data_IF_921608473859
#
_entry.id   IF_921608473859
#
_cell.length_a   1.000
_cell.length_b   1.000
_cell.length_c   1.000
_cell.angle_alpha   90.00
_cell.angle_beta   90.00
_cell.angle_gamma   90.00
#
_symmetry.space_group_name_H-M   'P 1'
#
loop_
_entity.id
_entity.type
_entity.pdbx_description
1 polymer ?
#
# COMPACT_ATOMS: atom_id res chain seq x y z
N UNK A 1 23.29 -6.66 9.92
CA UNK A 1 23.59 -7.53 8.58
C UNK A 1 24.53 -8.33 8.22
N UNK A 2 25.80 -8.68 8.83
CA UNK A 2 26.50 -9.41 8.26
C UNK A 2 27.07 -10.51 8.69
N UNK A 3 25.72 -11.03 9.65
CA UNK A 3 25.45 -12.35 9.98
C UNK A 3 24.52 -12.67 9.03
N UNK A 4 23.73 -12.24 8.46
CA UNK A 4 22.13 -12.32 7.56
C UNK A 4 22.68 -13.21 6.49
N UNK A 5 22.29 -14.35 6.34
CA UNK A 5 22.79 -15.39 5.24
C UNK A 5 22.26 -14.95 3.76
N UNK A 6 21.27 -13.96 3.55
CA UNK A 6 20.67 -13.59 2.25
C UNK A 6 20.05 -12.26 2.37
N UNK A 7 20.81 -11.10 1.28
CA UNK A 7 19.52 -10.24 1.13
C UNK A 7 19.36 -9.79 0.14
N UNK A 8 18.09 -9.33 -0.15
CA UNK A 8 17.28 -9.07 -1.43
C UNK A 8 16.98 -7.53 -1.13
N UNK A 9 17.73 -7.35 -2.46
CA UNK A 9 17.25 -5.29 -2.58
C UNK A 9 16.47 -5.47 -3.69
N UNK A 10 15.68 -4.55 -2.72
CA UNK A 10 14.14 -3.70 -4.21
C UNK A 10 15.10 -2.57 -5.15
N UNK A 11 14.79 -2.18 -6.01
CA UNK A 11 14.83 -1.22 -6.61
C UNK A 11 14.03 -0.50 -7.76
N UNK A 12 13.98 0.86 -7.61
CA UNK A 12 13.22 1.25 -8.44
C UNK A 12 13.11 2.00 -9.65
N UNK A 13 12.68 1.92 -11.04
CA UNK A 13 13.38 2.70 -11.95
C UNK A 13 12.06 3.53 -12.22
N UNK A 14 12.35 4.81 -11.58
CA UNK A 14 11.34 5.70 -11.57
C UNK A 14 10.82 6.32 -12.81
N UNK A 15 11.24 6.45 -13.90
CA UNK A 15 10.63 6.85 -14.92
C UNK A 15 10.11 5.83 -15.78
N UNK A 16 9.74 4.25 -15.41
CA UNK A 16 9.01 3.21 -15.51
C UNK A 16 7.63 3.75 -15.48
N UNK A 17 7.95 4.13 -14.26
CA UNK A 17 6.13 4.68 -13.62
C UNK A 17 5.94 5.40 -13.39
N UNK A 18 6.50 6.54 -14.02
CA UNK A 18 6.53 8.17 -14.11
C UNK A 18 5.95 9.08 -15.56
N UNK A 19 6.51 7.76 -16.50
CA UNK A 19 5.88 8.14 -18.15
C UNK A 19 4.76 8.08 -18.34
N UNK A 20 3.87 7.20 -17.40
CA UNK A 20 2.86 7.40 -17.02
C UNK A 20 1.65 8.15 -16.08
N UNK A 21 2.67 8.14 -14.97
CA UNK A 21 1.76 8.67 -13.76
C UNK A 21 2.44 10.21 -13.52
N UNK A 22 3.12 10.79 -14.20
CA UNK A 22 4.29 11.94 -13.87
C UNK A 22 4.87 11.59 -12.38
N UNK A 23 4.68 12.70 -11.59
CA UNK A 23 4.98 12.77 -9.91
C UNK A 23 4.63 11.86 -9.28
N UNK A 24 3.37 11.62 -9.27
CA UNK A 24 2.39 10.78 -8.76
C UNK A 24 2.99 8.86 -8.51
N UNK A 25 4.00 8.69 -9.44
CA UNK A 25 4.43 7.57 -9.73
C UNK A 25 5.45 7.41 -9.14
N UNK A 26 5.83 8.16 -7.90
CA UNK A 26 6.74 7.92 -6.96
C UNK A 26 5.97 6.76 -6.09
N UNK A 27 4.62 7.20 -6.02
CA UNK A 27 3.67 6.58 -4.53
C UNK A 27 3.80 4.83 -5.56
N UNK A 28 3.08 4.65 -6.63
CA UNK A 28 3.42 3.52 -7.05
C UNK A 28 4.34 2.76 -6.70
N UNK A 29 5.58 3.43 -7.11
CA UNK A 29 6.87 2.62 -7.00
C UNK A 29 6.98 1.65 -5.35
N UNK A 30 6.29 2.21 -4.34
CA UNK A 30 6.06 1.60 -3.04
C UNK A 30 5.26 0.82 -2.85
N UNK A 31 4.03 0.74 -3.21
CA UNK A 31 2.78 0.28 -3.82
C UNK A 31 3.32 -0.79 -4.49
N UNK A 32 3.87 -1.37 -5.77
CA UNK A 32 4.45 -2.59 -6.30
C UNK A 32 5.16 -2.69 -5.64
N UNK A 33 6.37 -2.57 -5.01
CA UNK A 33 7.12 -3.07 -4.08
C UNK A 33 6.58 -3.71 -3.07
N UNK A 34 5.71 -2.60 -1.89
CA UNK A 34 5.20 -3.57 -1.21
C UNK A 34 4.26 -4.71 -0.99
N UNK A 35 3.47 -4.61 -2.50
CA UNK A 35 2.91 -5.95 -3.24
C UNK A 35 3.79 -7.23 -3.57
N UNK A 36 5.12 -7.13 -3.85
CA UNK A 36 6.00 -7.92 -3.97
C UNK A 36 6.91 -8.31 -2.78
N UNK A 37 7.12 -7.54 -1.60
CA UNK A 37 7.33 -7.69 -0.23
C UNK A 37 5.77 -8.70 0.38
N UNK A 38 5.07 -8.72 0.10
CA UNK A 38 3.86 -9.06 0.45
C UNK A 38 4.40 -10.66 0.20
N UNK A 39 4.78 -11.04 -1.03
CA UNK A 39 4.68 -12.26 -1.68
C UNK A 39 5.88 -12.78 -1.11
N UNK A 40 7.19 -12.58 -0.82
CA UNK A 40 8.22 -12.45 -0.12
C UNK A 40 7.96 -12.94 1.44
N UNK A 41 7.48 -11.93 1.79
CA UNK A 41 7.31 -12.24 3.24
C UNK A 41 6.43 -13.52 3.57
N UNK A 42 5.42 -13.75 3.12
CA UNK A 42 4.21 -14.36 2.88
C UNK A 42 5.51 -16.20 2.75
N UNK A 43 6.09 -16.37 1.66
CA UNK A 43 6.98 -17.18 1.39
C UNK A 43 7.70 -17.58 2.51
N UNK A 44 8.47 -16.58 2.92
CA UNK A 44 9.67 -17.08 3.59
C UNK A 44 9.38 -17.57 4.91
N UNK A 45 7.82 -16.71 5.56
CA UNK A 45 6.93 -17.14 6.94
C UNK A 45 6.38 -18.80 6.74
N UNK A 46 5.97 -19.00 5.24
CA UNK A 46 5.57 -20.30 5.41
C UNK A 46 6.50 -21.64 5.51
N UNK A 47 7.72 -21.15 4.78
CA UNK A 47 8.84 -22.15 4.98
C UNK A 47 9.95 -22.29 6.40
N UNK A 48 9.07 -21.03 7.69
CA UNK A 48 9.83 -20.61 8.99
C UNK A 48 10.67 -19.95 8.98
N UNK A 49 11.03 -19.26 7.83
CA UNK A 49 12.34 -18.41 7.50
C UNK A 49 12.17 -17.07 8.08
N UNK A 50 12.96 -16.58 8.93
CA UNK A 50 12.71 -15.23 9.47
C UNK A 50 13.27 -14.17 8.07
N UNK A 51 12.47 -13.37 7.57
CA UNK A 51 12.25 -12.02 6.66
C UNK A 51 11.92 -10.92 7.69
N UNK A 52 13.18 -9.95 7.90
CA UNK A 52 12.97 -8.32 7.93
C UNK A 52 13.06 -7.25 6.97
N UNK A 53 12.00 -6.47 6.69
CA UNK A 53 12.29 -4.97 5.63
C UNK A 53 13.54 -4.29 6.71
N UNK A 54 14.49 -3.93 5.72
CA UNK A 54 15.39 -2.47 6.26
C UNK A 54 15.26 -1.51 5.50
N UNK A 55 14.08 -0.44 5.68
CA UNK A 55 14.04 0.80 4.87
C UNK A 55 14.93 1.45 5.58
N UNK A 56 15.77 1.50 6.78
CA UNK A 56 16.80 2.39 6.94
C UNK A 56 18.20 1.90 6.53
N UNK A 57 18.99 3.08 5.54
CA UNK A 57 20.17 2.27 5.22
C UNK A 57 20.51 3.61 4.29
N UNK A 58 22.22 3.28 3.66
CA UNK A 58 22.61 4.28 3.73
C UNK A 58 22.77 4.30 2.13
N UNK A 59 21.64 5.14 1.26
CA UNK A 59 21.54 4.99 0.15
C UNK A 59 22.65 4.99 -1.28
N UNK A 60 23.22 5.82 -1.00
CA UNK A 60 24.32 6.14 -1.90
C UNK A 60 25.25 4.78 -1.73
N UNK A 61 25.67 4.10 -1.00
CA UNK A 61 26.48 2.89 -0.50
C UNK A 61 25.61 1.94 -1.11
N UNK A 62 24.37 1.31 -1.21
CA UNK A 62 24.20 0.59 -1.63
C UNK A 62 23.29 0.73 -2.85
N UNK A 63 23.18 2.03 -3.52
CA UNK A 63 22.98 1.87 -5.31
C UNK A 63 24.33 1.84 -5.51
N UNK A 64 25.36 2.30 -5.08
CA UNK A 64 26.78 2.03 -5.69
C UNK A 64 27.80 0.66 -5.70
N UNK A 65 26.44 0.04 -4.60
CA UNK A 65 27.22 -1.89 -4.45
C UNK A 65 26.17 -2.52 -5.56
N UNK A 66 24.99 -1.47 -5.92
CA UNK A 66 24.39 -2.63 -7.23
C UNK A 66 24.65 -1.96 -8.46
N UNK A 67 25.48 -0.84 -8.70
CA UNK A 67 26.32 0.08 -10.04
C UNK A 67 24.81 0.54 -10.17
N UNK A 68 23.83 1.25 -9.33
CA UNK A 68 22.57 1.89 -10.02
C UNK A 68 22.77 3.42 -9.94
N UNK A 69 21.93 4.15 -11.03
CA UNK A 69 21.56 5.65 -10.90
C UNK A 69 20.83 5.87 -10.07
N UNK A 70 20.87 6.59 -8.97
CA UNK A 70 20.32 7.02 -7.38
C UNK A 70 18.92 7.76 -8.29
N UNK A 71 19.51 8.51 -9.64
CA UNK A 71 18.44 9.35 -10.03
C UNK A 71 17.15 8.37 -11.01
N UNK A 72 17.68 7.48 -11.70
CA UNK A 72 16.73 6.90 -12.49
C UNK A 72 16.54 5.50 -11.77
N UNK A 73 17.31 4.86 -11.42
CA UNK A 73 17.13 3.97 -10.50
C UNK A 73 17.88 3.91 -8.94
N UNK A 74 16.95 3.22 -7.99
CA UNK A 74 17.27 3.52 -7.15
C UNK A 74 16.66 2.69 -5.70
N UNK A 75 17.83 1.99 -4.58
CA UNK A 75 16.92 1.34 -3.66
C UNK A 75 15.98 1.48 -2.95
N UNK A 76 15.10 1.15 -2.53
CA UNK A 76 13.99 1.44 -2.12
C UNK A 76 13.94 0.52 -0.71
N UNK A 77 14.03 -0.92 -0.71
CA UNK A 77 14.20 -1.35 0.29
C UNK A 77 15.26 -2.69 0.51
N UNK A 78 15.89 -3.15 1.42
CA UNK A 78 16.31 -4.37 1.92
C UNK A 78 15.60 -5.24 2.38
N UNK A 79 15.97 -6.57 2.33
CA UNK A 79 15.11 -7.83 2.99
C UNK A 79 16.08 -8.44 3.40
N UNK A 80 16.60 -9.02 4.59
CA UNK A 80 17.29 -9.77 5.42
C UNK A 80 16.53 -11.06 5.28
N UNK A 81 16.97 -11.73 4.87
CA UNK A 81 16.61 -13.22 4.67
C UNK A 81 16.95 -14.39 5.56
N UNK A 82 16.60 -14.79 6.74
CA UNK A 82 17.19 -16.32 7.26
C UNK A 82 17.73 -15.81 8.56
N UNK A 83 18.21 -16.62 9.77
CA UNK A 83 18.67 -16.60 10.94
C UNK A 83 20.02 -15.75 10.69
N UNK A 84 20.44 -15.19 11.59
CA UNK A 84 22.18 -15.18 11.18
C UNK A 84 22.94 -16.06 12.13
N UNK A 85 23.78 -16.47 11.69
CA UNK A 85 24.93 -17.61 12.68
C UNK A 85 25.90 -17.03 13.15
N UNK A 86 25.67 -16.57 14.08
CA UNK A 86 26.01 -16.07 15.17
C UNK A 86 27.18 -15.14 14.86
N UNK A 87 27.65 -14.14 15.91
CA UNK A 87 29.01 -13.23 15.72
C UNK A 87 30.20 -13.55 15.02
N UNK A 88 30.08 -13.67 13.50
CA UNK A 88 31.22 -13.97 13.14
C UNK A 88 32.16 -12.18 12.73
N UNK A 89 32.98 -12.72 12.84
CA UNK A 89 34.24 -11.57 12.75
C UNK A 89 33.94 -11.07 11.38
N UNK A 90 33.65 -9.92 10.81
CA UNK A 90 33.27 -9.90 9.25
C UNK A 90 34.69 -8.79 8.83
N UNK A 91 35.56 -8.82 7.66
CA UNK A 91 35.95 -7.95 7.63
C UNK A 91 35.34 -7.13 6.57
N UNK A 92 35.06 -5.79 6.86
CA UNK A 92 34.30 -4.40 5.97
C UNK A 92 35.11 -4.44 4.87
N UNK A 93 35.11 -4.42 4.03
CA UNK A 93 35.81 -4.26 2.22
C UNK A 93 34.94 -3.34 1.74
N UNK A 94 35.54 -2.37 0.97
CA UNK A 94 34.96 -1.48 -0.07
C UNK A 94 34.51 -1.93 -0.79
N UNK A 95 33.40 -1.44 -1.28
CA UNK A 95 31.77 -2.19 -2.17
C UNK A 95 32.47 -2.07 -3.64
N UNK A 96 33.05 -2.72 -4.49
CA UNK A 96 33.54 -2.76 -5.74
C UNK A 96 32.14 -2.77 -6.52
N UNK A 97 31.81 -1.26 -7.21
CA UNK A 97 30.73 -1.42 -8.03
C UNK A 97 30.54 -2.81 -9.23
N UNK A 98 29.43 -3.07 -9.00
CA UNK A 98 28.52 -3.91 -10.03
C UNK A 98 28.39 -3.75 -11.19
N UNK A 99 28.54 -4.37 -12.32
CA UNK A 99 27.86 -4.00 -13.51
C UNK A 99 26.99 -4.04 -13.63
N UNK A 100 25.79 -2.96 -14.25
CA UNK A 100 24.93 -3.25 -13.91
C UNK A 100 23.99 -4.36 -15.58
N UNK A 101 24.84 -3.83 -16.25
CA UNK A 101 24.10 -4.53 -17.63
C UNK A 101 23.75 -3.29 -18.68
N UNK A 102 23.46 -3.85 -19.55
CA UNK A 102 22.40 -3.24 -20.60
C UNK A 102 21.37 -3.89 -20.20
N UNK A 103 20.51 -2.30 -19.93
CA UNK A 103 19.01 -2.79 -19.28
C UNK A 103 18.26 -2.41 -20.58
N UNK A 104 18.54 -2.25 -21.41
CA UNK A 104 17.59 -2.09 -23.00
C UNK A 104 16.74 -0.53 -22.91
N UNK A 105 17.21 0.20 -21.79
CA UNK A 105 16.58 1.38 -21.89
C UNK A 105 16.61 2.48 -22.74
N UNK A 106 15.57 3.00 -23.96
CA UNK A 106 16.25 3.82 -24.62
C UNK A 106 15.11 5.15 -24.22
N UNK A 107 16.43 5.97 -23.57
CA UNK A 107 16.07 7.34 -23.22
C UNK A 107 15.33 7.62 -21.88
N UNK A 108 15.95 8.05 -20.55
CA UNK A 108 15.29 7.88 -19.13
C UNK A 108 14.57 9.23 -19.35
N UNK A 109 13.09 9.06 -19.21
CA UNK A 109 12.86 10.74 -19.10
C UNK A 109 12.70 11.22 -18.05
N UNK A 110 13.48 12.24 -17.83
CA UNK A 110 12.93 13.00 -16.13
C UNK A 110 12.16 13.47 -15.58
N UNK A 111 12.22 13.59 -14.38
CA UNK A 111 10.66 14.60 -13.67
C UNK A 111 11.17 14.83 -12.25
N UNK A 112 11.76 15.88 -12.85
CA UNK A 112 12.42 17.19 -11.09
C UNK A 112 11.64 16.83 -9.95
N UNK A 113 10.13 16.59 -9.94
CA UNK A 113 10.05 16.48 -8.85
C UNK A 113 10.27 15.14 -8.22
N UNK A 114 10.28 13.76 -8.93
CA UNK A 114 10.46 12.83 -8.16
C UNK A 114 12.09 12.84 -8.33
N UNK A 115 12.96 13.51 -8.84
CA UNK A 115 14.28 13.62 -8.12
C UNK A 115 14.47 14.05 -7.00
N UNK A 116 13.83 15.30 -6.81
CA UNK A 116 13.95 16.23 -5.68
C UNK A 116 13.15 15.17 -4.44
N UNK A 117 12.24 14.48 -4.70
CA UNK A 117 11.57 13.51 -3.53
C UNK A 117 12.67 12.36 -3.24
N UNK A 118 12.82 11.83 -3.95
CA UNK A 118 13.86 10.98 -4.19
C UNK A 118 15.43 11.52 -3.08
N UNK A 119 16.06 12.26 -3.63
CA UNK A 119 16.97 12.77 -2.94
C UNK A 119 16.58 13.58 -1.34
N UNK A 120 15.81 14.12 -1.07
CA UNK A 120 15.26 14.27 -0.10
C UNK A 120 14.93 13.49 1.11
N UNK A 121 14.60 12.33 0.99
CA UNK A 121 14.17 10.95 1.68
C UNK A 121 15.31 10.11 1.65
N UNK A 122 16.68 10.39 1.39
CA UNK A 122 17.93 9.27 1.12
C UNK A 122 18.60 9.72 2.11
N UNK A 123 19.48 8.79 3.29
CA UNK A 123 20.00 8.85 4.20
C UNK A 123 21.40 8.49 3.32
N UNK A 124 22.15 9.56 3.90
CA UNK A 124 23.86 9.44 3.41
C UNK A 124 24.61 9.28 4.27
N UNK A 125 24.69 8.89 5.80
CA UNK A 125 25.12 8.45 7.04
C UNK A 125 24.89 6.73 7.49
N UNK A 126 25.73 6.76 8.08
CA UNK A 126 25.16 6.08 9.18
C UNK A 126 24.99 6.07 10.46
N UNK A 127 24.81 7.57 10.83
CA UNK A 127 24.73 8.31 11.92
C UNK A 127 22.76 8.45 11.62
N UNK A 128 22.65 9.36 10.44
CA UNK A 128 21.08 9.17 10.36
C UNK A 128 20.63 7.87 10.00
N UNK A 129 20.89 6.54 9.62
CA UNK A 129 20.09 5.34 9.58
C UNK A 129 20.74 4.88 11.51
N UNK A 130 20.90 5.23 12.07
CA UNK A 130 21.08 4.72 13.63
C UNK A 130 19.89 5.82 14.08
N UNK A 131 19.96 6.91 13.63
CA UNK A 131 18.74 7.96 14.07
C UNK A 131 17.29 7.65 13.72
N UNK A 132 17.44 7.23 12.86
CA UNK A 132 15.68 6.91 11.78
C UNK A 132 15.58 5.04 12.27
N UNK A 133 16.53 4.63 12.22
CA UNK A 133 16.52 2.61 13.08
C UNK A 133 15.84 3.02 14.82
N UNK A 134 16.55 3.93 15.53
CA UNK A 134 16.03 4.54 17.22
C UNK A 134 14.59 4.26 17.24
N UNK A 135 13.93 5.07 16.84
CA UNK A 135 12.79 4.92 16.50
C UNK A 135 11.52 3.40 16.07
N UNK A 136 12.17 2.27 16.25
CA UNK A 136 11.43 1.32 15.20
C UNK A 136 11.50 0.31 16.48
N UNK A 137 10.35 0.06 17.30
CA UNK A 137 9.90 -0.91 18.28
C UNK A 137 8.82 -2.12 17.58
N UNK A 138 9.14 -3.02 17.86
CA UNK A 138 8.81 -4.47 17.71
C UNK A 138 7.14 -4.66 18.20
N UNK A 139 6.27 -4.52 17.62
CA UNK A 139 5.30 -4.51 18.28
C UNK A 139 4.13 -5.54 17.50
N UNK A 140 3.83 -6.81 18.64
CA UNK A 140 3.54 -7.86 18.04
C UNK A 140 2.34 -8.19 17.38
N UNK A 141 1.96 -8.46 16.47
CA UNK A 141 0.41 -7.97 15.81
C UNK A 141 -0.76 -9.04 17.20
N UNK A 142 -1.60 -8.44 17.06
CA UNK A 142 -2.56 -9.01 18.44
C UNK A 142 -3.93 -9.82 18.18
N UNK A 143 -4.16 -9.72 16.46
CA UNK A 143 -5.40 -9.84 15.58
C UNK A 143 -4.77 -11.32 14.67
N UNK A 144 -5.02 -12.47 14.72
CA UNK A 144 -5.51 -13.22 13.88
C UNK A 144 -6.41 -13.82 14.22
N UNK A 145 -6.96 -13.98 12.59
CA UNK A 145 -8.06 -15.18 12.25
C UNK A 145 -7.76 -16.33 11.40
N UNK A 146 -8.51 -17.35 12.27
CA UNK A 146 -8.19 -19.10 11.29
C UNK A 146 -9.57 -18.61 10.12
N UNK A 147 -9.34 -19.09 9.42
CA UNK A 147 -10.19 -19.67 7.79
C UNK A 147 -9.94 -20.32 7.09
N UNK A 148 -10.47 -20.99 6.34
CA UNK A 148 -10.21 -21.87 5.38
C UNK A 148 -9.64 -21.75 4.27
N UNK A 149 -8.13 -21.58 3.99
CA UNK A 149 -8.13 -21.07 2.57
C UNK A 149 -7.21 -22.07 1.32
N UNK A 150 -6.77 -21.48 0.76
CA UNK A 150 -5.93 -22.12 -0.33
C UNK A 150 -4.62 -22.88 -0.03
N UNK A 151 -3.85 -23.15 -0.54
CA UNK A 151 -1.99 -23.21 0.06
C UNK A 151 -1.32 -21.67 -0.68
N UNK A 152 -0.78 -20.99 -0.29
CA UNK A 152 0.04 -19.80 -0.53
C UNK A 152 0.35 -20.02 -1.81
N UNK A 153 1.36 -20.95 -2.14
CA UNK A 153 1.62 -21.19 -3.58
C UNK A 153 0.90 -20.81 -5.02
N UNK A 154 -0.36 -21.55 -4.51
CA UNK A 154 -1.52 -21.07 -5.40
C UNK A 154 -1.88 -19.94 -5.41
N UNK A 155 -2.18 -19.14 -4.12
CA UNK A 155 -2.98 -17.93 -4.07
C UNK A 155 -1.99 -16.94 -4.88
N UNK A 156 -0.46 -17.23 -4.65
CA UNK A 156 1.16 -16.39 -5.09
C UNK A 156 0.27 -16.54 -6.51
N UNK A 157 0.26 -17.74 -7.81
CA UNK A 157 0.34 -18.38 -8.83
C UNK A 157 -0.80 -17.82 -9.36
N UNK A 158 -1.71 -17.89 -9.08
CA UNK A 158 -3.15 -17.54 -9.45
C UNK A 158 -4.25 -16.39 -9.45
N UNK A 159 -2.80 -15.42 -8.74
CA UNK A 159 -3.85 -13.91 -8.30
C UNK A 159 -3.66 -13.03 -9.77
N UNK A 160 -4.23 -12.82 -9.94
CA UNK A 160 -4.82 -11.17 -10.21
C UNK A 160 -5.93 -10.28 -9.97
N UNK A 161 -5.67 -9.14 -11.16
CA UNK A 161 -6.36 -8.05 -10.80
C UNK A 161 -7.85 -8.10 -11.24
N UNK A 162 -8.92 -8.11 -9.88
CA UNK A 162 -10.27 -8.34 -10.61
C UNK A 162 -10.84 -7.28 -11.38
N UNK A 163 -11.49 -7.37 -12.13
CA UNK A 163 -11.69 -6.02 -13.33
C UNK A 163 -13.07 -5.72 -13.09
N UNK A 164 -14.19 -6.71 -12.30
CA UNK A 164 -15.40 -6.74 -12.19
C UNK A 164 -15.68 -7.58 -10.89
N UNK A 165 -16.68 -6.88 -9.91
CA UNK A 165 -17.11 -7.43 -8.47
C UNK A 165 -18.67 -7.89 -9.04
N UNK A 166 -19.11 -9.34 -8.48
CA UNK A 166 -20.58 -9.35 -8.54
C UNK A 166 -21.62 -8.64 -7.41
N UNK A 167 -21.23 -7.58 -6.99
CA UNK A 167 -21.76 -7.17 -5.56
C UNK A 167 -22.10 -8.13 -4.31
N UNK A 168 -22.33 -9.70 -4.70
CA UNK A 168 -22.70 -10.36 -3.69
C UNK A 168 -21.99 -10.25 -2.49
N UNK A 169 -22.66 -10.74 -1.31
CA UNK A 169 -21.73 -10.71 -0.13
C UNK A 169 -21.06 -12.04 0.30
N UNK A 170 -19.91 -11.24 0.64
CA UNK A 170 -18.78 -12.11 1.64
C UNK A 170 -19.36 -12.79 2.75
N UNK A 171 -18.25 -13.79 3.12
CA UNK A 171 -18.90 -14.16 4.10
C UNK A 171 -18.36 -13.23 5.65
N UNK A 172 -18.71 -13.12 6.66
CA UNK A 172 -18.10 -12.48 7.82
C UNK A 172 -16.51 -12.95 8.18
N UNK A 173 -16.32 -14.70 7.91
CA UNK A 173 -14.86 -15.50 8.09
C UNK A 173 -13.92 -14.77 7.27
N UNK A 174 -14.58 -14.54 5.78
CA UNK A 174 -13.81 -13.99 4.76
C UNK A 174 -12.99 -12.93 4.99
N UNK A 175 -14.16 -12.36 5.49
CA UNK A 175 -13.95 -10.32 5.67
C UNK A 175 -13.11 -10.61 6.95
N UNK A 176 -13.46 -10.91 8.23
CA UNK A 176 -12.36 -11.08 8.98
C UNK A 176 -10.63 -11.31 8.62
N UNK A 177 -10.34 -12.41 7.80
CA UNK A 177 -9.46 -12.85 7.71
C UNK A 177 -8.65 -12.13 6.65
N UNK A 178 -9.61 -11.16 5.65
CA UNK A 178 -8.98 -10.28 5.09
C UNK A 178 -8.08 -8.55 5.97
N UNK A 179 -9.11 -8.40 6.80
CA UNK A 179 -8.61 -7.61 7.69
C UNK A 179 -7.25 -8.10 8.71
N UNK A 180 -7.53 -9.10 8.79
CA UNK A 180 -6.42 -9.42 9.88
C UNK A 180 -4.81 -9.66 8.93
N UNK A 181 -5.28 -10.09 7.64
CA UNK A 181 -3.70 -10.26 6.84
C UNK A 181 -3.51 -8.99 6.58
N UNK A 182 -4.76 -8.03 6.01
CA UNK A 182 -3.96 -6.53 5.27
C UNK A 182 -3.57 -5.97 6.79
N UNK A 183 -3.66 -5.93 8.15
CA UNK A 183 -3.52 -5.13 9.04
C UNK A 183 -2.30 -5.84 10.01
N UNK A 184 -1.25 -6.93 9.41
CA UNK A 184 -0.63 -7.57 10.01
C UNK A 184 0.55 -6.65 9.97
N UNK A 185 1.32 -6.73 11.01
CA UNK A 185 2.17 -5.57 11.03
C UNK A 185 3.76 -6.63 10.75
N UNK A 186 4.07 -5.99 9.34
CA UNK A 186 5.57 -5.99 8.41
C UNK A 186 6.83 -6.66 9.72
N UNK A 187 7.45 -7.63 9.90
CA UNK A 187 8.79 -7.18 10.42
C UNK A 187 9.63 -6.14 9.55
N UNK A 188 9.83 -4.88 10.51
CA UNK A 188 10.60 -4.20 9.79
C UNK A 188 11.76 -3.36 10.71
N UNK A 189 12.39 -2.51 10.36
CA UNK A 189 13.55 -1.68 11.42
C UNK A 189 12.93 0.00 11.73
N UNK A 190 11.68 0.19 11.57
CA UNK A 190 10.80 1.16 11.79
C UNK A 190 9.63 0.74 12.34
N UNK A 191 9.22 1.20 13.24
CA UNK A 191 7.70 1.16 14.01
C UNK A 191 6.47 0.78 12.63
N UNK A 192 5.92 -0.64 12.76
CA UNK A 192 4.77 -0.85 12.22
C UNK A 192 3.36 -0.53 12.98
N UNK A 193 2.30 -0.09 12.11
CA UNK A 193 1.03 0.55 12.85
C UNK A 193 0.92 1.84 12.58
N UNK A 194 1.95 2.66 11.52
CA UNK A 194 1.90 4.05 11.19
C UNK A 194 0.86 4.50 10.07
N UNK A 195 0.10 3.33 9.42
CA UNK A 195 -0.93 3.37 8.63
C UNK A 195 -1.88 2.30 9.25
N UNK A 196 -3.34 3.13 9.21
CA UNK A 196 -4.22 2.30 9.66
C UNK A 196 -5.60 2.11 8.68
N UNK A 197 -6.23 1.46 8.98
CA UNK A 197 -7.42 0.97 7.67
C UNK A 197 -8.91 1.71 8.13
N UNK A 198 -9.13 2.35 6.84
CA UNK A 198 -10.77 2.81 7.57
C UNK A 198 -11.21 2.08 5.99
N UNK A 199 -12.49 2.06 6.38
CA UNK A 199 -13.34 0.71 5.15
C UNK A 199 -14.51 1.16 4.75
N UNK A 200 -14.99 1.23 3.67
CA UNK A 200 -16.38 1.25 3.45
C UNK A 200 -16.75 -0.03 3.10
N UNK A 201 -17.72 -0.72 3.64
CA UNK A 201 -18.49 -2.11 3.54
C UNK A 201 -19.84 -1.83 2.84
N UNK A 202 -20.05 -2.82 2.18
CA UNK A 202 -21.32 -2.63 1.19
C UNK A 202 -22.07 -3.71 0.92
N UNK A 203 -21.60 -5.27 0.97
CA UNK A 203 -21.93 -7.09 1.22
C UNK A 203 -21.00 -7.48 2.32
N UNK A 204 -21.03 -7.74 3.26
CA UNK A 204 -20.63 -8.63 4.57
C UNK A 204 -21.64 -8.83 5.78
N UNK A 205 -21.84 -10.81 5.10
CA UNK A 205 -23.04 -11.02 5.79
C UNK A 205 -22.50 -11.07 7.15
N UNK A 206 -23.76 -10.39 7.77
CA UNK A 206 -23.92 -9.90 9.45
C UNK A 206 -23.39 -8.54 9.82
N UNK A 207 -22.77 -8.10 9.09
CA UNK A 207 -22.40 -6.57 9.29
C UNK A 207 -23.22 -5.61 8.13
N UNK A 208 -23.30 -4.49 8.96
CA UNK A 208 -24.08 -3.54 8.40
C UNK A 208 -23.32 -2.63 7.42
N UNK A 209 -23.83 -2.12 6.13
CA UNK A 209 -23.39 -1.47 5.28
C UNK A 209 -22.98 -0.14 5.87
N UNK A 210 -21.86 0.36 5.67
CA UNK A 210 -21.62 1.86 6.60
C UNK A 210 -20.00 2.07 5.91
N UNK A 211 -19.34 3.20 6.81
CA UNK A 211 -18.04 3.92 7.06
C UNK A 211 -17.58 2.71 7.89
N UNK A 212 -16.16 2.24 8.40
CA UNK A 212 -15.89 1.88 9.44
C UNK A 212 -14.15 1.97 9.48
N UNK A 213 -14.11 2.50 10.74
CA UNK A 213 -12.11 2.43 10.97
C UNK A 213 -12.18 0.60 11.67
N UNK A 214 -10.85 0.53 11.46
CA UNK A 214 -10.34 -0.72 12.04
C UNK A 214 -9.22 -0.50 13.22
N UNK A 215 -9.44 -0.81 14.38
CA UNK A 215 -8.01 -0.47 14.95
C UNK A 215 -7.03 -1.76 15.68
N UNK A 216 -5.96 -1.28 14.37
CA UNK A 216 -4.70 -2.74 14.45
C UNK A 216 -4.29 -2.79 15.51
N UNK A 217 -4.90 -1.51 16.82
CA UNK A 217 -4.02 -2.09 17.79
C UNK A 217 -4.75 -2.53 19.31
N UNK A 218 -6.43 -3.02 19.10
CA UNK A 218 -7.71 -3.41 19.40
C UNK A 218 -7.86 -4.56 19.03
N UNK A 219 -7.84 -4.52 17.57
CA UNK A 219 -8.38 -5.82 16.77
C UNK A 219 -9.75 -5.34 16.62
N UNK A 220 -10.15 -3.77 16.48
CA UNK A 220 -11.90 -3.53 16.86
C UNK A 220 -12.05 -3.11 15.86
N UNK A 221 -13.71 -3.24 15.27
CA UNK A 221 -13.90 -2.88 14.09
C UNK A 221 -15.43 -1.36 14.55
N UNK A 222 -14.59 -0.73 14.21
CA UNK A 222 -15.49 0.79 14.84
C UNK A 222 -16.59 0.98 13.61
N UNK A 223 -17.83 1.48 14.11
CA UNK A 223 -19.26 1.97 12.80
C UNK A 223 -18.96 3.13 13.43
N UNK A 224 -18.31 4.11 11.75
CA UNK A 224 -18.09 5.26 11.64
C UNK A 224 -19.53 6.45 11.37
N UNK A 225 -20.19 5.89 10.18
CA UNK A 225 -21.83 6.36 9.80
C UNK A 225 -22.31 5.03 9.22
N UNK A 226 -23.09 4.77 9.78
CA UNK A 226 -24.33 3.50 9.19
C UNK A 226 -24.86 4.46 7.39
N UNK A 227 -24.88 3.41 6.28
CA UNK A 227 -25.11 3.90 5.11
C UNK A 227 -25.06 3.25 3.75
N UNK A 228 -25.89 3.16 2.45
CA UNK A 228 -25.27 2.83 1.48
C UNK A 228 -24.18 3.74 1.18
N UNK A 229 -23.01 2.83 0.95
CA UNK A 229 -22.09 4.06 -0.24
C UNK A 229 -21.33 3.49 -1.03
N UNK A 230 -22.01 2.68 -1.95
CA UNK A 230 -21.40 2.32 -3.06
C UNK A 230 -20.68 3.51 -4.10
N UNK A 231 -21.84 4.88 -4.29
CA UNK A 231 -21.55 5.84 -5.20
C UNK A 231 -19.99 6.62 -4.46
N UNK A 232 -19.85 6.90 -3.47
CA UNK A 232 -19.23 7.41 -2.66
C UNK A 232 -17.72 6.50 -3.20
N UNK A 233 -17.59 5.40 -2.99
CA UNK A 233 -16.82 4.25 -3.24
C UNK A 233 -16.32 4.01 -4.37
N UNK A 234 -17.24 4.49 -5.26
CA UNK A 234 -16.78 4.14 -6.64
C UNK A 234 -16.27 5.61 -7.27
N UNK A 235 -16.86 6.84 -6.53
CA UNK A 235 -16.65 8.28 -7.13
C UNK A 235 -15.02 7.93 -5.83
N UNK A 236 -14.75 7.98 -4.84
CA UNK A 236 -13.47 7.95 -4.32
C UNK A 236 -12.48 7.07 -4.94
N UNK A 237 -12.67 5.84 -5.52
CA UNK A 237 -11.80 4.97 -6.27
C UNK A 237 -11.47 6.04 -7.48
N UNK A 238 -11.84 7.51 -8.15
CA UNK A 238 -11.31 7.30 -9.33
C UNK A 238 -12.44 7.31 -10.30
N UNK A 239 -13.37 7.69 -9.98
CA UNK A 239 -14.97 7.49 -10.96
C UNK A 239 -14.95 6.13 -11.14
N UNK A 240 -14.02 4.62 -11.09
CA UNK A 240 -13.99 3.23 -11.17
C UNK A 240 -15.28 2.57 -10.39
N UNK A 241 -15.69 1.74 -11.16
CA UNK A 241 -16.90 0.85 -11.06
C UNK A 241 -16.46 0.23 -10.02
N UNK A 242 -15.29 -0.58 -10.18
CA UNK A 242 -14.85 -1.26 -8.90
C UNK A 242 -15.01 -0.86 -7.44
N UNK A 243 -14.81 0.27 -7.26
CA UNK A 243 -14.71 0.67 -5.86
C UNK A 243 -16.61 0.06 -5.30
N UNK A 244 -17.39 0.58 -6.19
CA UNK A 244 -18.61 0.66 -5.85
C UNK A 244 -19.44 -1.17 -6.39
N UNK A 245 -18.75 -1.84 -6.47
CA UNK A 245 -19.23 -3.02 -6.71
C UNK A 245 -18.65 -3.56 -6.01
N UNK A 246 -17.40 -3.47 -5.15
CA UNK A 246 -17.26 -4.29 -4.06
C UNK A 246 -17.57 -4.76 -2.75
N UNK A 247 -17.43 -5.91 -2.13
CA UNK A 247 -18.35 -6.29 -0.75
C UNK A 247 -17.46 -5.34 0.00
N UNK A 248 -16.46 -4.80 -0.26
CA UNK A 248 -15.85 -3.95 1.00
C UNK A 248 -14.29 -3.31 0.02
N UNK A 249 -14.42 -2.31 0.81
CA UNK A 249 -12.97 -1.40 0.19
C UNK A 249 -11.96 -0.58 1.44
N UNK A 250 -10.83 -1.47 1.48
CA UNK A 250 -9.77 -0.90 2.31
C UNK A 250 -9.28 0.31 2.21
N UNK A 251 -8.97 0.96 2.49
CA UNK A 251 -8.60 2.41 2.65
C UNK A 251 -7.39 2.96 3.48
N UNK A 252 -6.29 2.15 3.03
CA UNK A 252 -5.01 2.14 4.52
C UNK A 252 -4.15 4.35 4.47
N UNK A 253 -5.07 4.98 5.47
CA UNK A 253 -4.78 6.16 5.83
C UNK A 253 -3.64 6.42 6.61
N UNK A 254 -2.57 7.41 6.89
CA UNK A 254 -1.28 7.73 7.48
C UNK A 254 -1.64 8.98 8.14
N UNK A 255 -0.99 9.86 9.49
CA UNK A 255 -0.88 10.82 10.04
C UNK A 255 0.49 11.26 9.47
N UNK A 256 1.09 11.72 8.48
CA UNK A 256 1.75 12.30 7.69
C UNK A 256 2.78 13.19 8.46
N UNK A 257 1.93 13.85 9.32
CA UNK A 257 2.82 15.08 10.23
C UNK A 257 3.44 14.51 11.30
N UNK A 258 2.77 13.43 11.98
CA UNK A 258 3.70 13.15 12.60
C UNK A 258 4.60 11.95 12.30
N UNK A 259 4.15 11.12 10.96
CA UNK A 259 5.58 10.25 10.53
C UNK A 259 6.78 11.16 10.02
N UNK A 260 6.08 12.40 8.96
CA UNK A 260 7.48 13.08 8.82
C UNK A 260 7.82 13.79 10.42
N UNK A 261 7.44 13.80 11.35
CA UNK A 261 8.28 14.62 12.44
C UNK A 261 9.35 13.48 13.26
N UNK A 262 8.80 12.10 13.05
CA UNK A 262 9.51 11.36 13.66
C UNK A 262 10.97 10.42 12.97
N UNK A 263 9.96 10.36 11.45
CA UNK A 263 11.12 9.78 10.70
C UNK A 263 11.49 10.58 9.44
N UNK A 264 11.22 11.68 9.70
CA UNK A 264 12.05 12.45 8.35
C UNK A 264 11.02 12.72 7.54
N UNK A 265 11.64 13.07 5.83
CA UNK A 265 11.24 12.96 4.66
C UNK A 265 10.90 11.22 4.11
N UNK A 266 11.98 10.08 4.36
CA UNK A 266 11.71 9.18 4.68
C UNK A 266 10.60 8.13 5.43
N UNK A 267 10.27 9.10 6.00
CA UNK A 267 9.13 8.18 7.05
C UNK A 267 8.04 8.54 5.47
N UNK A 268 7.80 9.26 4.71
CA UNK A 268 6.78 8.98 3.37
C UNK A 268 7.20 7.97 3.15
N UNK A 269 8.01 7.47 2.50
CA UNK A 269 8.48 6.11 2.41
C UNK A 269 7.91 5.21 2.70
N UNK A 270 8.39 4.98 4.22
CA UNK A 270 7.99 4.09 5.04
C UNK A 270 6.36 3.70 5.26
N UNK A 271 5.49 4.54 4.93
CA UNK A 271 4.36 4.63 5.08
C UNK A 271 4.05 4.52 3.92
N UNK A 272 4.34 4.48 2.20
CA UNK A 272 3.46 4.00 1.46
C UNK A 272 3.88 2.74 1.31
N UNK A 273 5.88 1.83 1.94
CA UNK A 273 5.74 0.89 1.82
C UNK A 273 4.66 -0.19 2.79
N UNK A 274 4.88 0.76 3.93
CA UNK A 274 3.51 -0.43 4.60
C UNK A 274 2.28 -0.47 4.14
N UNK A 275 1.62 0.10 3.26
CA UNK A 275 0.34 0.22 3.01
C UNK A 275 0.38 -0.18 2.02
N UNK A 276 1.52 -0.60 0.49
CA UNK A 276 1.81 -1.56 0.11
C UNK A 276 1.33 -2.66 0.22
N UNK A 277 2.57 -3.14 1.76
CA UNK A 277 2.20 -4.39 1.83
C UNK A 277 0.80 -4.90 2.26
N UNK A 278 0.59 -3.92 3.49
CA UNK A 278 -1.16 -4.32 3.77
C UNK A 278 -1.85 -4.40 2.16
N UNK A 279 -1.90 -3.72 1.14
CA UNK A 279 -2.12 -3.78 0.10
C UNK A 279 -2.26 -5.43 0.01
N UNK A 280 -0.43 -5.90 -0.42
CA UNK A 280 -0.69 -6.79 -0.70
C UNK A 280 -0.72 -8.17 0.15
N UNK A 281 -0.50 -8.19 1.01
CA UNK A 281 -1.48 -9.26 2.38
C UNK A 281 -3.51 -9.24 1.61
N UNK A 282 -4.01 -8.05 1.41
CA UNK A 282 -5.00 -8.10 0.75
C UNK A 282 -5.37 -8.96 0.00
N UNK A 283 -4.99 -9.12 -0.92
CA UNK A 283 -4.61 -9.58 -2.17
C UNK A 283 -4.16 -11.42 -2.10
N UNK A 284 -3.27 -11.19 -1.71
CA UNK A 284 -3.03 -12.68 -1.38
C UNK A 284 -3.91 -13.56 -0.45
N UNK A 285 -4.43 -12.93 0.80
CA UNK A 285 -5.74 -13.57 1.31
C UNK A 285 -6.76 -13.45 0.53
N UNK A 286 -7.17 -12.87 -0.22
CA UNK A 286 -8.52 -12.81 -0.80
C UNK A 286 -8.35 -13.52 -2.17
N UNK A 287 -7.25 -13.87 -2.43
CA UNK A 287 -7.33 -15.56 -3.39
C UNK A 287 -7.01 -16.67 -2.89
N UNK A 288 -6.58 -16.45 -1.89
CA UNK A 288 -6.53 -17.75 -0.92
C UNK A 288 -7.90 -18.27 -0.38
N UNK A 289 -8.78 -17.20 -0.63
CA UNK A 289 -10.05 -17.50 -0.13
C UNK A 289 -10.91 -17.48 -1.08
N UNK A 290 -10.77 -17.20 -2.24
CA UNK A 290 -11.56 -17.89 -3.72
C UNK A 290 -12.15 -16.29 -3.67
N UNK A 291 -11.90 -15.21 -3.27
CA UNK A 291 -12.12 -13.53 -3.66
C UNK A 291 -11.12 -13.02 -4.57
N UNK A 292 -11.66 -11.89 -5.03
CA UNK A 292 -10.88 -11.19 -5.92
C UNK A 292 -10.41 -9.97 -5.45
N UNK A 293 -9.42 -9.18 -5.64
CA UNK A 293 -8.89 -7.93 -5.19
C UNK A 293 -8.31 -7.07 -6.34
N UNK A 294 -8.41 -5.87 -5.99
CA UNK A 294 -8.14 -4.84 -7.14
C UNK A 294 -7.53 -3.43 -6.18
N UNK A 295 -5.93 -3.14 -6.76
CA UNK A 295 -5.47 -1.51 -6.00
C UNK A 295 -5.90 -0.94 -7.08
N UNK A 296 -6.14 0.20 -6.56
CA UNK A 296 -6.95 1.24 -7.68
C UNK A 296 -6.15 2.86 -7.33
N UNK A 297 -6.26 4.14 -7.95
CA UNK A 297 -5.67 5.12 -7.58
C UNK A 297 -7.28 6.26 -7.36
N UNK A 298 -6.68 7.19 -6.45
CA UNK A 298 -8.30 7.79 -5.98
C UNK A 298 -7.89 9.36 -5.63
N UNK A 299 -9.03 10.01 -5.33
CA UNK A 299 -9.04 11.55 -4.75
C UNK A 299 -8.80 11.23 -3.09
N UNK A 300 -7.39 11.99 -2.95
CA UNK A 300 -7.38 11.81 -1.36
C UNK A 300 -7.95 12.75 -1.06
N UNK A 301 -8.20 13.90 -1.09
CA UNK A 301 -8.68 14.39 -0.12
C UNK A 301 -10.38 14.61 0.34
N UNK A 302 -11.07 13.64 -0.74
CA UNK A 302 -12.27 13.58 -1.08
C UNK A 302 -12.25 11.73 0.57
N UNK A 303 -11.31 11.13 0.11
CA UNK A 303 -11.42 10.17 1.28
C UNK A 303 -11.41 10.97 2.22
N UNK A 304 -10.28 11.45 3.06
CA UNK A 304 -9.84 12.26 4.12
C UNK A 304 -11.68 12.99 4.49
N UNK A 305 -11.69 13.45 3.88
CA UNK A 305 -13.13 14.04 4.19
C UNK A 305 -13.94 13.54 4.54
N UNK A 306 -14.77 12.43 3.73
CA UNK A 306 -15.58 11.05 4.01
C UNK A 306 -15.70 10.77 5.20
N UNK A 307 -14.32 10.62 5.86
CA UNK A 307 -13.63 9.63 7.20
C UNK A 307 -13.87 10.48 7.80
N UNK A 308 -13.80 11.77 7.88
CA UNK A 308 -13.72 13.11 8.81
C UNK A 308 -14.93 12.85 9.66
N UNK A 309 -15.03 13.41 11.10
CA UNK A 309 -13.96 14.04 11.75
C UNK A 309 -12.73 12.90 11.95
N UNK A 310 -13.21 11.69 12.32
CA UNK A 310 -11.98 10.61 12.50
C UNK A 310 -10.63 10.41 11.62
N UNK A 311 -10.78 10.71 10.55
CA UNK A 311 -9.94 10.65 9.71
C UNK A 311 -8.50 12.15 9.39
N UNK A 312 -9.35 13.32 9.78
CA UNK A 312 -9.13 14.54 9.87
C UNK A 312 -7.58 14.53 10.51
N UNK A 313 -6.75 14.91 9.30
CA UNK A 313 -5.44 14.98 9.58
C UNK A 313 -4.31 14.14 8.75
N UNK A 314 -5.35 12.80 8.03
CA UNK A 314 -4.68 11.74 8.10
C UNK A 314 -4.57 12.18 6.09
N UNK A 315 -3.74 10.95 5.93
CA UNK A 315 -3.41 11.07 4.33
C UNK A 315 -3.54 9.77 3.88
N UNK A 316 -4.16 9.44 2.64
CA UNK A 316 -4.43 8.35 2.28
C UNK A 316 -3.28 7.62 1.26
N UNK A 317 -2.70 6.55 1.52
CA UNK A 317 -1.42 5.61 1.21
C UNK A 317 -1.54 5.33 -0.35
N UNK A 318 -2.55 4.08 0.34
CA UNK A 318 -2.95 2.72 -0.50
C UNK A 318 -4.52 2.61 -0.22
N UNK A 319 -4.82 1.90 -1.66
CA UNK A 319 -6.21 1.29 -1.20
C UNK A 319 -6.48 0.06 -1.96
N UNK A 320 -7.28 -0.87 -1.39
CA UNK A 320 -7.90 -2.33 -2.32
C UNK A 320 -8.96 -2.42 -1.89
N UNK A 321 -9.71 -2.88 -3.32
CA UNK A 321 -11.35 -3.36 -3.34
C UNK A 321 -11.26 -4.67 -3.47
N UNK A 322 -11.77 -5.41 -2.52
CA UNK A 322 -12.54 -6.82 -1.92
C UNK A 322 -13.87 -7.34 -2.46
N UNK A 323 -13.68 -8.45 -2.80
CA UNK A 323 -14.97 -8.92 -2.59
C UNK A 323 -15.10 -10.02 -4.10
N UNK A 324 -16.40 -10.61 -4.61
CA UNK A 324 -16.70 -11.85 -5.60
C UNK A 324 -16.52 -11.43 -7.08
N UNK A 325 -15.34 -12.26 -7.41
CA UNK A 325 -15.02 -11.31 -8.69
C UNK A 325 -16.05 -12.18 -9.38
N UNK A 326 -17.04 -11.31 -10.70
CA UNK A 326 -17.85 -11.32 -11.44
C UNK A 326 -17.64 -12.17 -12.84
N UNK A 327 -18.38 -12.74 -13.59
CA UNK A 327 -18.50 -13.51 -14.70
C UNK A 327 -19.38 -13.15 -15.51
N UNK A 328 -18.68 -12.46 -16.76
CA UNK A 328 -17.19 -12.02 -16.82
C UNK A 328 -16.90 -11.13 -16.33
N UNK A 329 -15.47 -11.74 -16.00
CA UNK A 329 -14.03 -10.48 -15.29
C UNK A 329 -14.09 -9.30 -16.51
N UNK A 330 -15.31 -8.59 -17.16
CA UNK A 330 -14.53 -7.52 -17.49
C UNK A 330 -15.01 -5.92 -17.21
N UNK A 331 -14.06 -5.03 -17.21
CA UNK A 331 -14.23 -3.46 -16.57
C UNK A 331 -15.66 -2.79 -17.68
N UNK A 332 -16.43 -2.91 -16.74
CA UNK A 332 -17.59 -1.86 -16.95
C UNK A 332 -17.48 -0.17 -17.08
N UNK A 333 -18.32 0.75 -17.83
CA UNK A 333 -18.52 1.77 -17.75
C UNK A 333 -18.76 2.43 -16.21
N UNK A 334 -18.48 3.27 -15.51
CA UNK A 334 -18.88 3.89 -14.10
C UNK A 334 -19.34 5.35 -14.60
N UNK A 335 -20.09 5.82 -13.65
CA UNK A 335 -20.37 7.64 -13.31
C UNK A 335 -21.34 7.37 -12.11
N UNK A 336 -20.36 7.98 -11.33
CA UNK A 336 -20.99 8.28 -9.72
C UNK A 336 -22.09 9.48 -9.81
N UNK A 337 -22.68 9.73 -9.43
CA UNK A 337 -23.93 10.65 -9.26
C UNK A 337 -23.21 11.71 -9.22
N UNK A 338 -21.87 11.83 -8.49
CA UNK A 338 -21.40 12.87 -8.29
C UNK A 338 -20.14 13.15 -10.01
N UNK A 339 -19.87 12.95 -10.44
CA UNK A 339 -18.95 12.63 -11.61
C UNK A 339 -20.52 13.20 -12.93
N UNK A 340 -21.70 12.67 -12.50
CA UNK A 340 -22.33 13.15 -13.17
C UNK A 340 -23.22 14.56 -12.83
N UNK A 341 -23.10 15.00 -11.75
CA UNK A 341 -23.62 16.10 -11.55
C UNK A 341 -22.28 16.95 -11.72
N UNK A 342 -21.11 17.01 -11.80
CA UNK A 342 -19.56 17.70 -11.96
C UNK A 342 -19.93 18.47 -13.06
N UNK A 343 -20.12 17.08 -14.10
CA UNK A 343 -20.84 17.23 -15.47
C UNK A 343 -21.49 18.08 -15.97
N UNK A 344 -22.89 18.13 -15.21
CA UNK A 344 -24.00 19.42 -15.27
C UNK A 344 -23.82 20.32 -15.24
N UNK A 345 -22.81 20.68 -14.30
CA UNK A 345 -22.87 22.12 -14.03
C UNK A 345 -21.90 22.67 -14.81
N UNK A 346 -20.40 21.89 -15.33
CA UNK A 346 -19.59 22.46 -16.37
C UNK A 346 -20.38 23.01 -17.61
N UNK A 347 -21.77 22.19 -17.86
CA UNK A 347 -22.05 22.40 -18.96
C UNK A 347 -23.47 23.50 -18.76
N UNK A 348 -23.79 24.35 -17.54
CA UNK A 348 -24.48 25.61 -17.55
C UNK A 348 -25.57 25.00 -16.60
N UNK A 349 -26.00 23.94 -15.87
CA UNK A 349 -27.08 23.39 -15.21
C UNK A 349 -27.13 24.45 -13.95
N UNK A 350 -27.94 25.40 -13.74
CA UNK A 350 -28.00 26.30 -12.42
C UNK A 350 -29.28 26.24 -12.46
N UNK A 351 -29.54 24.74 -11.56
CA UNK A 351 -30.36 24.34 -10.56
C UNK A 351 -30.16 24.69 -9.39
N UNK A 352 -30.90 24.57 -8.22
CA UNK A 352 -30.30 24.94 -7.12
C UNK A 352 -29.53 24.09 -6.21
N UNK A 353 -28.65 24.92 -6.03
CA UNK A 353 -27.13 24.07 -5.35
C UNK A 353 -27.69 23.11 -4.26
N UNK A 354 -28.20 21.60 -4.74
CA UNK A 354 -27.78 20.79 -3.83
C UNK A 354 -26.50 20.46 -2.83
N UNK A 355 -27.11 20.73 -2.07
CA UNK A 355 -25.63 20.64 -0.74
C UNK A 355 -25.01 19.60 -1.50
N UNK A 356 -23.52 19.75 -2.00
CA UNK A 356 -22.48 18.69 -2.50
C UNK A 356 -21.23 19.06 -1.16
N UNK A 357 -21.16 17.78 -0.78
CA UNK A 357 -20.20 18.43 0.26
C UNK A 357 -19.07 18.88 -0.70
N UNK A 358 -18.16 19.95 0.03
CA UNK A 358 -17.57 20.55 -0.12
C UNK A 358 -16.13 20.14 -1.15
N UNK A 359 -16.18 18.69 0.14
CA UNK A 359 -14.66 17.89 -0.99
C UNK A 359 -15.23 17.43 -2.48
N UNK A 360 -16.21 17.42 -3.08
CA UNK A 360 -16.54 17.15 -4.37
C UNK A 360 -15.36 18.01 -4.97
N UNK A 361 -15.29 19.47 -4.84
CA UNK A 361 -14.58 20.43 -5.78
C UNK A 361 -13.12 19.89 -5.43
N UNK A 362 -12.43 19.47 -4.44
CA UNK A 362 -10.90 18.96 -4.50
C UNK A 362 -10.37 18.00 -5.40
N UNK A 363 -9.51 18.65 -6.40
CA UNK A 363 -8.87 17.68 -7.09
C UNK A 363 -8.09 16.38 -6.87
#
# INVERSE_FOLDING_TARGET
MASTPAIVVSTAVFWRTAWKYRTRGYRYCFWDNGTILSNLLASANSQGQPARVLAGFVDPDVDKLLGVDSEQEASTCLVALGQGFGAKSHVVKALEEIDKGDICFSEAVSYPESEILHAQSCLSSADEVRDWRYHGHIQQARFSADAKSDALGNAILDRGSTRRFSREDIDMAQFTALLAASSANMPADFECGITEPYLIVNAVKGLDSGAYYFSRSTGELELLDQGEFRNEAGHLCFEQALGADASAVIYFMADLDKILDRYGNRGYRAAQLEAGVMGGNAYLAAHALGLGATGMTFFDDAVTAFFSPHAAGKSLMFLVALGRTATPNRVRPFRSKYGVLKDSLARGAMGDRRPVPDWLYSN
#
